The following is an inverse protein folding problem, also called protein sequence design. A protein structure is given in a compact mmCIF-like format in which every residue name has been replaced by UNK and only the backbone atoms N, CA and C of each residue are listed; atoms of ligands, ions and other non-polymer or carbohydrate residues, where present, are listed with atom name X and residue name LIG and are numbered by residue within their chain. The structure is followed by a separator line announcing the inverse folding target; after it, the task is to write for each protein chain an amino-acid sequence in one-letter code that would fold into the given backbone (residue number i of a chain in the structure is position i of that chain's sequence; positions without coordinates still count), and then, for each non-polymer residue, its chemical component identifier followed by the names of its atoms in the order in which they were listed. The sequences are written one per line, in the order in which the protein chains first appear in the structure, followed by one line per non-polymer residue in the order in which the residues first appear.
data_IF_300371188840
#
_entry.id   IF_300371188840
#
_cell.length_a   1.000
_cell.length_b   1.000
_cell.length_c   1.000
_cell.angle_alpha   90.00
_cell.angle_beta   90.00
_cell.angle_gamma   90.00
#
_symmetry.space_group_name_H-M   'P 1'
#
loop_
_entity.id
_entity.type
_entity.pdbx_description
1 polymer ?
#
# COMPACT_ATOMS: atom_id res chain seq x y z
N UNK A 1 -51.52 -29.57 -66.58
CA UNK A 1 -51.41 -30.63 -66.74
C UNK A 1 -49.41 -29.98 -66.35
N UNK A 2 -49.16 -31.04 -65.70
CA UNK A 2 -47.79 -30.67 -65.09
C UNK A 2 -46.61 -31.45 -65.82
N UNK A 3 -45.55 -30.73 -65.70
CA UNK A 3 -44.33 -31.49 -66.49
C UNK A 3 -43.31 -31.84 -65.70
N UNK A 4 -42.70 -33.15 -66.06
CA UNK A 4 -41.80 -33.93 -65.03
C UNK A 4 -40.78 -33.71 -64.57
N UNK A 5 -40.28 -33.51 -63.13
CA UNK A 5 -39.06 -32.97 -62.67
C UNK A 5 -37.93 -34.14 -62.67
N UNK A 6 -36.84 -33.44 -63.04
CA UNK A 6 -35.47 -34.15 -62.87
C UNK A 6 -35.23 -34.80 -61.73
N UNK A 7 -34.58 -35.82 -61.54
CA UNK A 7 -33.49 -36.86 -60.55
C UNK A 7 -32.24 -36.13 -60.78
N UNK A 8 -31.37 -35.48 -59.65
CA UNK A 8 -30.30 -35.58 -60.31
C UNK A 8 -29.27 -36.45 -58.39
N UNK A 9 -28.84 -37.15 -58.62
CA UNK A 9 -28.29 -37.80 -57.05
C UNK A 9 -27.34 -37.08 -56.27
N UNK A 10 -27.95 -37.59 -54.88
CA UNK A 10 -27.06 -36.89 -53.94
C UNK A 10 -25.90 -37.47 -53.77
N UNK A 11 -24.48 -36.83 -53.52
CA UNK A 11 -23.43 -37.19 -52.70
C UNK A 11 -23.51 -37.00 -51.07
N UNK A 12 -23.22 -37.75 -50.41
CA UNK A 12 -23.43 -38.02 -49.12
C UNK A 12 -22.09 -37.32 -48.36
N UNK A 13 -22.03 -36.23 -48.12
CA UNK A 13 -20.55 -35.75 -47.69
C UNK A 13 -20.75 -36.33 -45.45
N UNK A 14 -19.54 -37.08 -44.90
CA UNK A 14 -19.81 -37.44 -43.87
C UNK A 14 -19.85 -36.09 -42.80
N UNK A 15 -20.47 -36.25 -41.60
CA UNK A 15 -20.71 -35.45 -40.55
C UNK A 15 -19.07 -35.22 -40.04
N UNK A 16 -19.14 -33.91 -39.44
CA UNK A 16 -17.90 -33.30 -38.77
C UNK A 16 -17.86 -33.55 -37.48
N UNK A 17 -16.34 -33.97 -36.96
CA UNK A 17 -16.07 -33.99 -36.03
C UNK A 17 -16.18 -32.74 -34.93
N UNK A 18 -17.00 -34.01 -33.41
CA UNK A 18 -17.05 -33.28 -32.60
C UNK A 18 -15.56 -32.54 -31.58
N UNK A 19 -15.70 -31.06 -31.81
CA UNK A 19 -14.28 -30.96 -31.01
C UNK A 19 -14.68 -30.66 -29.58
N UNK A 20 -15.25 -31.43 -28.57
CA UNK A 20 -15.97 -31.03 -27.23
C UNK A 20 -15.45 -32.11 -26.62
N UNK A 21 -14.76 -33.25 -26.80
CA UNK A 21 -13.99 -34.36 -26.00
C UNK A 21 -13.06 -34.13 -25.54
N UNK A 22 -13.69 -34.14 -23.51
CA UNK A 22 -12.33 -33.91 -22.82
C UNK A 22 -11.46 -34.97 -22.62
N UNK A 23 -9.74 -34.35 -22.98
CA UNK A 23 -9.08 -35.69 -22.81
C UNK A 23 -8.57 -35.94 -21.83
N UNK A 24 -8.60 -37.18 -21.84
CA UNK A 24 -8.29 -38.05 -20.43
C UNK A 24 -6.66 -37.97 -19.64
N UNK A 25 -6.12 -37.58 -19.97
CA UNK A 25 -4.84 -37.46 -19.57
C UNK A 25 -4.36 -36.07 -18.81
N UNK A 26 -5.32 -35.07 -18.26
CA UNK A 26 -5.11 -34.32 -17.46
C UNK A 26 -5.29 -34.32 -15.95
N UNK A 27 -6.10 -34.94 -15.53
CA UNK A 27 -6.43 -35.50 -14.21
C UNK A 27 -5.46 -36.27 -13.08
N UNK A 28 -4.07 -36.45 -14.05
CA UNK A 28 -3.45 -37.69 -12.75
C UNK A 28 -2.16 -36.98 -12.87
N UNK A 29 -1.78 -35.36 -12.61
CA UNK A 29 -0.67 -34.61 -12.32
C UNK A 29 -1.34 -33.56 -11.01
N UNK A 30 -2.51 -33.16 -11.16
CA UNK A 30 -3.04 -32.34 -9.84
C UNK A 30 -2.98 -33.36 -8.74
N UNK A 31 -3.37 -34.37 -8.91
CA UNK A 31 -3.43 -35.62 -7.75
C UNK A 31 -2.15 -36.00 -7.12
N UNK A 32 -1.14 -35.82 -7.94
CA UNK A 32 0.32 -36.14 -7.89
C UNK A 32 0.94 -34.64 -6.55
N UNK A 33 1.04 -33.60 -6.71
CA UNK A 33 1.01 -32.48 -6.15
C UNK A 33 0.42 -32.35 -4.88
N UNK A 34 -0.80 -33.04 -4.75
CA UNK A 34 -1.68 -33.41 -3.21
C UNK A 34 -0.82 -33.82 -2.19
N UNK A 35 -0.59 -35.21 -3.00
CA UNK A 35 0.51 -36.57 -2.22
C UNK A 35 2.05 -35.70 -1.22
N UNK A 36 2.88 -34.72 -2.23
CA UNK A 36 4.06 -34.38 -2.07
C UNK A 36 3.73 -33.10 -0.42
N UNK A 37 2.66 -32.47 -1.05
CA UNK A 37 2.13 -31.62 0.14
C UNK A 37 1.69 -32.43 1.79
N UNK A 38 1.36 -33.45 1.58
CA UNK A 38 1.06 -34.29 2.85
C UNK A 38 1.79 -34.93 3.66
N UNK A 39 3.09 -35.31 2.68
CA UNK A 39 4.51 -35.33 3.28
C UNK A 39 4.74 -35.03 4.13
N UNK A 40 5.07 -33.21 3.78
CA UNK A 40 5.51 -32.27 4.37
C UNK A 40 4.99 -31.66 5.20
N UNK A 41 3.99 -31.73 5.65
CA UNK A 41 3.26 -31.40 6.51
C UNK A 41 2.91 -32.51 7.59
N UNK A 42 2.88 -33.62 7.54
CA UNK A 42 3.61 -34.54 8.42
C UNK A 42 5.17 -34.53 9.08
N UNK A 43 6.39 -34.10 8.70
CA UNK A 43 7.14 -33.86 8.68
C UNK A 43 7.04 -32.17 9.90
N UNK A 44 6.26 -32.09 9.98
CA UNK A 44 6.23 -31.08 10.71
C UNK A 44 5.29 -30.67 12.36
N UNK A 45 4.87 -32.29 12.39
CA UNK A 45 3.61 -32.49 13.18
C UNK A 45 4.71 -33.30 14.61
N UNK A 46 5.65 -33.73 14.28
CA UNK A 46 6.41 -34.94 15.29
C UNK A 46 6.98 -34.22 16.61
N UNK A 47 6.50 -32.72 16.60
CA UNK A 47 6.84 -32.26 18.07
C UNK A 47 6.11 -32.75 18.89
N UNK A 48 6.13 -33.57 19.92
CA UNK A 48 5.18 -34.06 21.61
C UNK A 48 5.18 -32.58 22.13
N UNK A 49 4.24 -32.52 22.69
CA UNK A 49 4.01 -31.72 24.01
C UNK A 49 4.50 -32.53 25.17
N UNK A 50 5.69 -31.80 25.45
CA UNK A 50 5.48 -32.13 27.26
C UNK A 50 5.16 -31.37 28.33
N UNK A 51 4.88 -32.59 28.77
CA UNK A 51 3.76 -31.99 29.84
C UNK A 51 4.15 -31.34 31.40
N UNK A 52 3.30 -30.73 31.82
CA UNK A 52 3.09 -29.65 33.15
C UNK A 52 4.03 -29.93 33.81
N UNK A 53 4.65 -29.22 34.46
CA UNK A 53 5.68 -29.12 36.01
C UNK A 53 4.68 -27.90 36.49
N UNK A 54 4.39 -28.25 37.49
CA UNK A 54 3.99 -27.67 39.19
C UNK A 54 4.54 -26.17 39.68
N UNK A 55 4.11 -25.19 40.15
CA UNK A 55 4.18 -23.94 40.64
C UNK A 55 5.72 -24.10 41.59
N UNK A 56 6.54 -23.34 41.26
CA UNK A 56 7.37 -22.90 42.54
C UNK A 56 7.69 -21.64 42.24
N UNK A 57 7.19 -20.68 43.64
CA UNK A 57 7.05 -19.29 43.89
C UNK A 57 8.48 -18.70 43.53
N UNK A 58 8.57 -17.86 42.68
CA UNK A 58 9.64 -16.92 42.28
C UNK A 58 8.72 -15.45 41.96
N UNK A 59 9.61 -14.55 43.11
CA UNK A 59 9.35 -13.24 43.25
C UNK A 59 9.61 -12.17 42.02
N UNK A 60 8.85 -11.11 41.64
CA UNK A 60 8.78 -10.58 40.95
C UNK A 60 9.62 -10.04 40.16
N UNK A 61 9.85 -10.08 38.82
CA UNK A 61 11.15 -9.54 37.78
C UNK A 61 11.15 -8.24 38.01
N UNK A 62 12.22 -7.65 37.69
CA UNK A 62 12.39 -6.11 38.06
C UNK A 62 11.97 -5.32 36.31
N UNK A 63 10.99 -4.71 36.75
CA UNK A 63 10.94 -3.59 35.20
C UNK A 63 11.94 -3.28 34.81
N UNK A 64 12.33 -3.52 33.26
CA UNK A 64 13.54 -2.73 32.79
C UNK A 64 12.68 -1.46 32.07
N UNK A 65 13.32 -0.49 33.35
CA UNK A 65 12.71 0.49 32.65
C UNK A 65 14.26 1.43 31.88
N UNK A 66 14.10 1.68 30.36
CA UNK A 66 15.35 2.32 29.98
C UNK A 66 16.05 3.27 30.60
N UNK A 67 15.69 4.20 31.41
CA UNK A 67 16.20 5.60 32.03
C UNK A 67 16.06 5.26 33.49
N UNK A 68 16.62 5.32 34.27
CA UNK A 68 17.00 5.75 35.76
C UNK A 68 17.83 6.79 35.75
N UNK A 69 17.53 7.98 36.05
CA UNK A 69 18.54 8.75 35.97
C UNK A 69 19.21 9.20 37.55
N UNK A 70 20.65 8.89 37.99
CA UNK A 70 21.43 8.60 39.10
C UNK A 70 21.89 9.24 39.30
N UNK A 71 22.91 10.35 38.91
CA UNK A 71 23.52 10.91 38.84
C UNK A 71 23.63 12.75 38.31
N UNK A 72 24.23 13.56 38.57
CA UNK A 72 24.50 14.80 38.12
C UNK A 72 24.85 14.54 35.67
N UNK A 73 26.31 13.59 36.08
CA UNK A 73 26.64 13.10 34.87
C UNK A 73 25.65 12.39 34.07
N UNK A 74 24.60 11.79 34.85
CA UNK A 74 23.77 11.19 33.75
C UNK A 74 22.56 12.17 33.21
N UNK A 75 22.25 13.31 34.12
CA UNK A 75 22.01 15.26 33.42
C UNK A 75 22.86 15.37 32.38
N UNK A 76 23.91 15.55 32.31
CA UNK A 76 24.91 16.24 31.43
C UNK A 76 24.95 15.28 30.31
N UNK A 77 24.64 13.62 30.71
CA UNK A 77 24.60 13.00 29.31
C UNK A 77 23.29 13.45 28.92
N UNK A 78 22.38 13.27 29.35
CA UNK A 78 20.62 13.62 28.67
C UNK A 78 20.96 14.68 27.58
N UNK A 79 21.65 16.08 28.21
CA UNK A 79 21.58 17.16 28.08
C UNK A 79 22.89 17.05 26.67
N UNK A 80 23.37 16.52 26.49
CA UNK A 80 24.66 15.90 25.58
C UNK A 80 23.75 15.08 24.44
N UNK A 81 23.12 14.29 24.77
CA UNK A 81 22.14 13.52 23.59
C UNK A 81 20.94 14.09 22.93
N UNK A 82 20.94 15.15 22.58
CA UNK A 82 19.96 16.28 21.70
C UNK A 82 20.37 15.75 20.59
N UNK A 83 21.81 15.86 19.85
CA UNK A 83 21.64 15.67 18.63
C UNK A 83 21.46 14.49 18.37
N UNK A 84 20.00 14.13 17.16
CA UNK A 84 19.34 12.75 17.14
C UNK A 84 20.75 12.14 16.28
N UNK A 85 21.29 11.06 16.65
CA UNK A 85 22.35 10.11 15.78
C UNK A 85 21.06 9.05 14.67
N UNK A 86 20.79 10.02 13.53
CA UNK A 86 20.10 9.40 12.70
C UNK A 86 21.11 9.61 11.52
N UNK A 87 21.52 8.01 11.17
CA UNK A 87 22.91 8.01 10.17
C UNK A 87 22.83 9.26 8.76
N UNK A 88 23.50 10.07 8.74
CA UNK A 88 23.44 10.80 7.68
C UNK A 88 23.84 10.52 6.84
N UNK A 89 24.19 9.06 6.43
CA UNK A 89 24.17 8.15 5.20
C UNK A 89 23.06 7.96 4.71
N UNK A 90 21.99 7.49 5.18
CA UNK A 90 20.13 7.39 4.84
C UNK A 90 19.94 9.15 4.69
N UNK A 91 20.16 9.94 4.97
CA UNK A 91 19.20 11.27 4.63
C UNK A 91 20.20 11.67 3.17
N UNK A 92 21.34 11.25 2.96
CA UNK A 92 21.94 11.79 1.66
C UNK A 92 21.77 10.89 0.77
N UNK A 93 21.40 9.81 0.90
CA UNK A 93 20.90 8.71 -0.26
C UNK A 93 18.92 8.77 -0.59
N UNK A 94 18.58 8.87 0.27
CA UNK A 94 17.26 10.04 0.57
C UNK A 94 16.82 10.37 -0.44
N UNK A 95 17.30 11.69 0.12
CA UNK A 95 17.66 13.05 -0.92
C UNK A 95 17.85 12.84 -2.05
N UNK A 96 19.10 12.35 -2.41
CA UNK A 96 18.91 11.70 -3.93
C UNK A 96 18.21 11.40 -4.83
N UNK A 97 17.48 10.10 -4.02
CA UNK A 97 16.64 9.39 -4.80
C UNK A 97 14.96 10.46 -5.13
N UNK A 98 14.68 11.39 -4.16
CA UNK A 98 13.69 12.14 -4.75
C UNK A 98 13.84 13.31 -5.08
N UNK A 99 15.12 13.67 -4.67
CA UNK A 99 15.25 15.09 -5.46
C UNK A 99 15.99 14.87 -7.27
N UNK A 100 16.80 13.59 -7.58
CA UNK A 100 17.33 12.66 -8.62
C UNK A 100 15.99 12.78 -9.43
N UNK A 101 15.35 11.82 -8.83
CA UNK A 101 13.97 10.94 -9.46
C UNK A 101 12.90 11.92 -10.15
N UNK A 102 12.56 12.51 -9.44
CA UNK A 102 11.27 13.23 -9.37
C UNK A 102 11.74 15.07 -9.52
N UNK A 103 12.87 15.36 -9.84
CA UNK A 103 13.31 16.52 -10.31
C UNK A 103 12.93 17.80 -9.12
N UNK A 104 12.72 17.42 -7.72
CA UNK A 104 12.33 18.10 -6.90
C UNK A 104 13.31 19.67 -6.61
N UNK A 105 13.20 20.53 -7.08
CA UNK A 105 14.04 21.49 -6.11
C UNK A 105 13.24 22.30 -5.21
N UNK A 106 13.70 21.78 -3.94
CA UNK A 106 12.82 22.91 -2.81
C UNK A 106 13.22 24.22 -2.74
N UNK A 107 12.67 24.92 -3.14
CA UNK A 107 12.55 26.55 -3.73
C UNK A 107 11.73 26.78 -2.44
N UNK A 108 11.06 25.99 -2.06
CA UNK A 108 9.90 26.65 -0.43
C UNK A 108 10.42 25.13 0.26
N UNK A 109 10.64 25.50 2.06
CA UNK A 109 11.19 25.06 2.62
C UNK A 109 9.89 23.57 3.19
N UNK A 110 8.22 24.43 3.06
CA UNK A 110 7.45 23.91 3.55
C UNK A 110 7.28 22.57 2.79
N UNK A 111 7.71 22.61 1.32
CA UNK A 111 7.56 21.04 0.13
C UNK A 111 8.56 20.59 1.01
N UNK A 112 10.09 20.96 1.68
CA UNK A 112 11.08 19.69 1.66
C UNK A 112 10.54 19.10 2.89
N UNK A 113 10.16 19.99 4.21
CA UNK A 113 9.66 19.27 5.12
C UNK A 113 8.42 17.93 5.07
N UNK A 114 7.55 18.59 3.87
CA UNK A 114 6.57 17.76 3.88
C UNK A 114 7.25 16.12 3.01
N UNK A 115 7.62 16.48 2.05
CA UNK A 115 8.45 15.16 1.51
C UNK A 115 9.22 14.14 2.43
N UNK A 116 10.08 15.18 3.25
CA UNK A 116 10.73 14.04 3.80
C UNK A 116 10.03 13.48 5.01
N UNK A 117 8.97 14.04 5.31
CA UNK A 117 7.93 13.80 6.51
C UNK A 117 7.38 12.50 5.72
N UNK A 118 6.50 12.72 4.80
CA UNK A 118 5.66 12.00 3.86
C UNK A 118 6.91 10.28 3.30
N UNK A 119 8.10 10.54 3.22
CA UNK A 119 8.99 9.62 2.61
C UNK A 119 9.33 8.77 3.78
N UNK A 120 8.84 8.93 4.90
CA UNK A 120 9.71 7.98 6.28
C UNK A 120 8.35 7.37 6.45
N UNK A 121 7.12 7.35 6.10
CA UNK A 121 6.09 6.62 5.81
C UNK A 121 6.60 5.38 4.88
N UNK A 122 6.89 5.51 3.60
CA UNK A 122 7.47 4.53 2.96
C UNK A 122 7.54 3.06 3.41
N UNK A 123 6.84 2.28 2.91
CA UNK A 123 6.50 0.84 3.52
C UNK A 123 5.89 0.33 4.73
N UNK A 124 5.41 1.34 5.51
CA UNK A 124 3.95 1.42 6.22
C UNK A 124 2.97 0.68 5.81
N UNK A 125 2.78 -0.79 5.99
CA UNK A 125 1.70 -1.50 5.53
C UNK A 125 0.27 -1.06 5.41
N UNK A 126 -0.35 -1.21 4.61
CA UNK A 126 -1.94 -0.92 4.75
C UNK A 126 -2.69 -1.53 5.59
N UNK A 127 -3.15 -0.45 6.44
CA UNK A 127 -4.34 -1.26 7.89
C UNK A 127 -5.49 0.02 7.74
N UNK A 128 -6.80 -1.27 7.32
CA UNK A 128 -7.68 0.19 7.30
C UNK A 128 -8.12 0.16 8.45
N UNK A 129 -8.69 1.82 8.50
CA UNK A 129 -8.76 2.63 9.84
C UNK A 129 -7.73 3.47 10.91
N UNK A 130 -6.86 2.84 10.31
CA UNK A 130 -5.37 3.00 11.37
C UNK A 130 -4.36 4.53 10.40
N UNK A 131 -3.89 4.61 12.14
CA UNK A 131 -3.28 6.09 11.06
C UNK A 131 -1.44 5.98 11.92
N UNK A 132 -0.99 4.73 12.02
CA UNK A 132 0.32 4.62 12.37
C UNK A 132 1.42 4.18 11.85
N UNK A 133 2.78 4.10 12.08
CA UNK A 133 3.45 3.14 11.70
C UNK A 133 4.15 1.46 11.46
N UNK A 134 2.74 1.08 12.52
CA UNK A 134 2.55 -0.01 12.48
C UNK A 134 1.83 -0.58 10.80
N UNK A 135 1.05 0.36 10.67
CA UNK A 135 -0.02 0.23 9.72
C UNK A 135 -1.04 1.53 9.20
N UNK A 136 -1.20 2.09 8.21
CA UNK A 136 -1.99 2.84 7.98
C UNK A 136 -3.43 2.72 7.02
N UNK A 137 -4.41 3.54 6.27
CA UNK A 137 -5.39 3.40 5.52
C UNK A 137 -4.71 4.72 4.40
N UNK A 138 -4.83 4.89 3.70
CA UNK A 138 -4.98 6.59 2.40
C UNK A 138 -5.15 7.38 3.43
N UNK A 139 -6.42 7.38 3.77
CA UNK A 139 -6.50 8.55 4.78
C UNK A 139 -5.65 9.08 6.17
N UNK A 140 -5.35 7.71 6.29
CA UNK A 140 -4.85 8.12 8.01
C UNK A 140 -3.54 8.50 7.84
N UNK A 141 -2.74 7.88 7.32
CA UNK A 141 -1.57 8.43 6.11
C UNK A 141 -1.56 10.10 5.57
N UNK A 142 -2.43 10.39 5.39
CA UNK A 142 -2.83 11.53 5.05
C UNK A 142 -3.03 12.85 6.46
N UNK A 143 -4.07 12.43 6.93
CA UNK A 143 -4.24 13.22 8.33
C UNK A 143 -2.69 12.85 9.32
N UNK A 144 -1.96 11.87 9.21
CA UNK A 144 -0.88 12.22 9.79
C UNK A 144 0.54 13.42 9.77
N UNK A 145 0.60 13.09 8.14
CA UNK A 145 1.72 13.85 6.93
C UNK A 145 1.49 15.63 7.40
N UNK A 146 -0.31 15.42 7.36
CA UNK A 146 -0.45 16.95 7.56
C UNK A 146 -0.35 17.29 8.61
N UNK A 147 -0.92 17.04 9.67
CA UNK A 147 -0.90 16.94 11.22
C UNK A 147 0.76 17.40 11.48
N UNK A 148 1.47 16.48 11.45
CA UNK A 148 2.89 16.50 11.41
C UNK A 148 3.89 17.36 10.77
N UNK A 149 3.11 18.11 9.63
CA UNK A 149 4.20 19.12 9.07
C UNK A 149 3.04 20.30 8.68
N UNK A 150 2.08 20.67 9.29
CA UNK A 150 1.47 21.86 9.21
C UNK A 150 0.73 22.13 10.44
N UNK A 151 0.59 21.08 11.18
CA UNK A 151 -0.23 21.28 12.21
C UNK A 151 -1.90 21.54 12.18
N UNK A 152 -2.23 20.73 11.14
CA UNK A 152 -3.64 20.69 10.17
C UNK A 152 -3.90 19.39 10.47
N UNK A 153 -5.38 19.23 11.06
CA UNK A 153 -6.06 17.99 11.42
C UNK A 153 -7.60 18.00 10.44
N UNK A 154 -7.06 17.25 9.31
CA UNK A 154 -8.09 17.05 8.45
C UNK A 154 -8.95 15.93 8.80
N UNK A 155 -10.33 15.85 7.62
CA UNK A 155 -11.18 14.74 8.22
C UNK A 155 -10.75 13.30 7.84
N UNK A 156 -11.03 12.50 8.58
CA UNK A 156 -10.17 11.03 8.78
C UNK A 156 -10.64 10.59 7.73
N UNK A 157 -12.17 10.60 7.17
CA UNK A 157 -12.51 9.54 5.77
C UNK A 157 -11.61 10.65 4.59
N UNK A 158 -11.50 9.68 3.30
CA UNK A 158 -10.98 10.15 2.40
C UNK A 158 -12.13 11.46 1.30
N UNK A 159 -13.79 10.51 1.75
CA UNK A 159 -14.56 11.17 1.50
C UNK A 159 -14.98 12.38 2.03
N UNK A 160 -14.71 12.62 3.16
CA UNK A 160 -14.88 13.91 4.19
C UNK A 160 -13.73 14.75 4.02
N UNK A 161 -12.84 14.31 3.97
CA UNK A 161 -11.48 14.85 3.75
C UNK A 161 -11.10 16.01 2.08
N UNK A 162 -12.20 15.05 1.26
CA UNK A 162 -12.44 16.36 0.10
C UNK A 162 -13.71 17.47 0.40
N UNK A 163 -14.28 17.14 1.70
CA UNK A 163 -15.11 18.42 1.56
C UNK A 163 -13.35 19.52 2.28
N UNK A 164 -12.80 19.54 2.90
CA UNK A 164 -11.69 20.04 3.31
C UNK A 164 -10.51 20.76 2.46
N UNK A 165 -10.85 20.88 1.28
CA UNK A 165 -9.83 21.31 0.38
C UNK A 165 -10.27 22.35 -0.80
N UNK A 166 -9.94 23.02 -1.36
CA UNK A 166 -10.00 23.91 -2.20
C UNK A 166 -9.72 23.20 -3.57
N UNK A 167 -10.27 22.91 -4.45
CA UNK A 167 -10.60 22.38 -5.61
C UNK A 167 -9.62 22.89 -7.14
N UNK A 168 -8.76 21.91 -7.00
CA UNK A 168 -7.94 22.79 -7.77
C UNK A 168 -7.91 21.93 -9.26
N UNK A 169 -7.64 22.51 -10.55
CA UNK A 169 -7.54 22.24 -11.70
C UNK A 169 -6.06 21.63 -12.31
N UNK A 170 -6.38 20.41 -12.99
CA UNK A 170 -5.05 19.52 -13.15
C UNK A 170 -3.66 19.60 -13.68
N UNK A 171 -4.24 21.07 -14.34
CA UNK A 171 -3.28 21.75 -14.70
C UNK A 171 -2.23 22.47 -13.60
N UNK A 172 -3.19 23.08 -12.26
CA UNK A 172 -2.72 24.23 -11.22
C UNK A 172 -2.05 22.57 -9.94
N UNK A 173 -2.17 21.93 -10.71
CA UNK A 173 -1.67 20.92 -9.09
C UNK A 173 -0.12 21.14 -8.83
N UNK A 174 0.35 20.97 -7.62
CA UNK A 174 1.53 21.46 -6.72
C UNK A 174 1.64 20.66 -5.45
N UNK A 175 3.08 20.21 -5.66
CA UNK A 175 3.11 19.39 -4.26
C UNK A 175 2.40 20.15 -2.97
N UNK A 176 2.29 19.00 -2.40
CA UNK A 176 0.80 19.40 -1.13
C UNK A 176 -0.36 19.04 -1.91
N UNK A 177 -0.50 18.87 -2.56
CA UNK A 177 -2.20 18.97 -2.99
C UNK A 177 -2.60 17.79 -3.05
N UNK A 178 -3.64 17.40 -2.38
CA UNK A 178 -4.29 16.42 -2.28
C UNK A 178 -4.64 15.90 -3.72
N UNK A 179 -4.92 14.59 -3.99
CA UNK A 179 -5.40 14.14 -5.22
C UNK A 179 -6.26 12.75 -5.03
N UNK A 180 -7.51 12.87 -5.78
CA UNK A 180 -8.35 11.74 -4.85
C UNK A 180 -9.40 11.57 -6.27
N UNK A 181 -9.71 10.05 -5.77
CA UNK A 181 -10.05 8.95 -6.46
C UNK A 181 -11.26 8.57 -6.55
N UNK A 182 -12.61 7.73 -7.58
CA UNK A 182 -13.59 7.55 -7.64
C UNK A 182 -13.84 6.54 -8.81
N UNK A 183 -14.57 5.46 -8.41
CA UNK A 183 -14.67 3.94 -9.15
C UNK A 183 -15.78 4.35 -9.90
N UNK A 184 -16.68 5.70 -9.88
CA UNK A 184 -18.05 6.11 -11.12
C UNK A 184 -17.91 6.88 -10.64
N UNK A 185 -18.51 8.07 -11.92
CA UNK A 185 -19.29 9.42 -11.99
C UNK A 185 -19.97 9.76 -10.58
N UNK A 186 -20.86 8.75 -10.29
CA UNK A 186 -21.94 9.02 -9.48
C UNK A 186 -21.41 8.00 -7.88
N UNK A 187 -20.47 8.09 -7.99
CA UNK A 187 -19.67 7.03 -6.44
C UNK A 187 -18.83 8.22 -5.66
N UNK A 188 -19.12 7.64 -4.27
CA UNK A 188 -18.10 8.18 -3.53
C UNK A 188 -16.33 8.11 -3.82
N UNK A 189 -15.58 9.15 -3.20
CA UNK A 189 -14.58 9.10 -3.33
C UNK A 189 -13.85 7.70 -1.90
N UNK A 190 -13.37 6.94 -2.82
CA UNK A 190 -12.19 5.68 -1.79
C UNK A 190 -11.23 6.19 -1.48
N UNK A 191 -10.49 6.89 -2.55
CA UNK A 191 -8.84 6.88 -1.99
C UNK A 191 -8.32 8.22 -2.41
N UNK A 192 -7.43 8.59 -1.68
CA UNK A 192 -6.85 10.17 -1.50
C UNK A 192 -4.96 9.78 -1.43
N UNK A 193 -4.50 10.86 -1.68
CA UNK A 193 -3.17 10.92 -1.93
C UNK A 193 -2.44 12.08 -1.45
N UNK A 194 -1.27 12.12 -1.05
CA UNK A 194 -0.24 13.57 -1.25
C UNK A 194 0.34 13.35 -2.74
N UNK A 195 -0.03 14.96 -3.36
CA UNK A 195 0.91 15.16 -4.57
C UNK A 195 2.31 15.14 -4.84
N UNK A 196 3.28 14.88 -5.57
CA UNK A 196 4.39 14.99 -5.23
C UNK A 196 4.61 16.23 -6.34
N UNK A 197 5.27 15.50 -7.70
CA UNK A 197 5.49 16.32 -8.53
C UNK A 197 5.39 15.25 -10.29
N UNK A 198 5.77 15.88 -11.30
CA UNK A 198 5.84 15.22 -12.62
C UNK A 198 4.91 13.98 -12.29
N UNK A 199 3.68 14.23 -12.23
CA UNK A 199 2.59 13.26 -11.85
C UNK A 199 3.08 11.67 -10.77
N UNK A 200 3.68 12.03 -10.01
CA UNK A 200 3.71 11.55 -8.90
C UNK A 200 2.99 12.07 -7.79
N UNK A 201 3.10 10.86 -6.34
CA UNK A 201 2.27 11.24 -5.79
C UNK A 201 2.22 9.99 -4.75
N UNK A 202 2.12 10.50 -3.35
CA UNK A 202 2.79 9.28 -2.55
C UNK A 202 1.40 8.89 -1.40
N UNK A 203 0.65 7.64 -1.12
CA UNK A 203 -0.22 7.10 -0.51
C UNK A 203 -0.20 5.70 -0.13
N UNK A 204 -1.37 5.17 0.62
CA UNK A 204 -1.26 4.16 1.11
C UNK A 204 -2.02 3.34 0.51
N UNK A 205 -1.35 2.14 -0.64
CA UNK A 205 -2.16 1.39 -1.13
C UNK A 205 -2.35 0.30 -0.61
N UNK A 206 -3.75 -0.56 -0.85
CA UNK A 206 -4.23 -1.30 -0.54
C UNK A 206 -3.04 -2.96 -0.95
N UNK A 207 -2.45 -2.53 -1.67
CA UNK A 207 -1.60 -3.65 -2.27
C UNK A 207 0.23 -3.59 -1.91
N UNK A 208 0.61 -2.76 -1.35
CA UNK A 208 1.51 -2.14 -1.27
C UNK A 208 2.19 -1.29 -0.25
N UNK A 209 0.71 -1.06 0.54
CA UNK A 209 1.15 0.15 2.08
C UNK A 209 1.44 1.19 1.33
N UNK A 210 2.23 1.92 2.19
CA UNK A 210 2.65 3.63 1.62
C UNK A 210 3.56 3.58 0.40
N UNK A 211 3.88 4.22 -0.69
CA UNK A 211 4.65 4.12 -1.53
C UNK A 211 4.15 5.14 -2.79
N UNK A 212 4.83 5.47 -3.12
CA UNK A 212 4.72 6.51 -4.92
C UNK A 212 4.38 6.02 -5.60
N UNK A 213 3.47 6.23 -6.60
CA UNK A 213 2.63 6.06 -7.68
C UNK A 213 2.59 6.73 -8.25
N UNK A 214 2.72 6.81 -9.87
CA UNK A 214 1.99 7.83 -10.74
C UNK A 214 0.56 7.77 -11.30
N UNK A 215 0.07 9.14 -11.29
CA UNK A 215 -1.02 9.11 -12.04
C UNK A 215 -1.61 8.51 -13.34
N UNK A 216 0.07 8.66 -14.40
CA UNK A 216 0.06 8.26 -15.90
C UNK A 216 -0.35 6.40 -15.59
N UNK A 217 -0.67 5.61 -14.46
CA UNK A 217 -0.65 4.76 -14.09
C UNK A 217 -2.22 4.09 -14.88
N UNK A 218 -2.01 3.21 -15.37
CA UNK A 218 -3.61 3.19 -16.08
C UNK A 218 -4.77 2.49 -14.64
N UNK A 219 -4.59 2.20 -13.86
CA UNK A 219 -5.46 2.17 -12.40
C UNK A 219 -5.57 3.79 -12.08
N UNK A 220 -4.52 4.14 -11.40
CA UNK A 220 -4.83 5.83 -11.08
C UNK A 220 -4.87 7.04 -12.09
N UNK A 221 -4.86 6.60 -13.50
CA UNK A 221 -5.67 7.25 -14.35
C UNK A 221 -7.12 7.48 -14.76
N UNK A 222 -7.37 5.82 -14.41
CA UNK A 222 -8.82 5.13 -15.16
C UNK A 222 -9.76 6.07 -13.32
N UNK A 223 -9.19 5.55 -12.40
CA UNK A 223 -9.85 6.29 -11.05
C UNK A 223 -9.66 7.97 -11.01
N UNK A 224 -8.86 8.75 -10.99
CA UNK A 224 -8.73 10.21 -11.27
C UNK A 224 -9.78 10.68 -10.95
N UNK A 225 -9.98 11.56 -10.02
CA UNK A 225 -11.39 12.41 -10.14
C UNK A 225 -11.40 13.85 -10.19
N UNK A 226 -10.02 14.33 -9.63
CA UNK A 226 -9.83 15.66 -8.67
C UNK A 226 -8.62 15.76 -7.84
N UNK A 227 -8.22 16.97 -8.10
CA UNK A 227 -7.14 17.60 -6.89
C UNK A 227 -7.81 18.50 -6.32
N UNK A 228 -7.07 18.95 -4.78
CA UNK A 228 -7.42 19.75 -3.93
C UNK A 228 -6.84 20.10 -3.06
N UNK A 229 -6.65 21.49 -2.55
CA UNK A 229 -5.45 22.07 -2.05
C UNK A 229 -5.97 22.70 -0.28
N UNK A 230 -5.77 22.22 0.20
CA UNK A 230 -5.80 22.76 2.10
C UNK A 230 -5.80 24.27 1.98
N UNK A 231 -6.44 24.62 2.81
CA UNK A 231 -6.38 26.08 2.83
C UNK A 231 -5.93 26.30 4.38
#
# INVERSE_FOLDING_TARGET
MGLPVRHKGETVYPAPADRNKPNPMKKSIILSAFALLSLALSYFYEITPAQSATPTETAPLPVITPYAINSAEDMVRVLELNEPLVDEEEHEQFEEYYVKKLGLKFKNPSYRDLVETASKWVGTPYRFGSSSRKGTDCSGFVTSVYRDVYGIELSRSSRSMYADVSRIKKDSVRTGDLVFFRRSAKGPIFHVGIYLKNNKFIHSATNGGVMVSSLSEPYYRNYYYAAGRVN
#
